data_IF_432390360955
#
_entry.id   IF_432390360955
#
_cell.length_a   1.000
_cell.length_b   1.000
_cell.length_c   1.000
_cell.angle_alpha   90.00
_cell.angle_beta   90.00
_cell.angle_gamma   90.00
#
_symmetry.space_group_name_H-M   'P 1'
#
loop_
_entity.id
_entity.type
_entity.pdbx_description
1 polymer ?
#
# COMPACT_ATOMS: atom_id res chain seq x y z
N UNK A 1 -38.79 20.75 63.01
CA UNK A 1 -38.97 21.33 61.66
C UNK A 1 -37.41 21.88 61.12
N UNK A 2 -36.32 21.61 61.32
CA UNK A 2 -35.53 22.95 61.73
C UNK A 2 -34.36 22.87 60.53
N UNK A 3 -33.82 21.71 59.71
CA UNK A 3 -33.56 20.85 59.15
C UNK A 3 -33.73 21.69 57.93
N UNK A 4 -35.02 21.61 57.26
CA UNK A 4 -35.53 22.25 55.76
C UNK A 4 -34.89 23.81 56.20
N UNK A 5 -35.12 24.22 57.07
CA UNK A 5 -34.69 25.55 57.07
C UNK A 5 -33.68 26.16 57.15
N UNK A 6 -32.52 25.51 57.58
CA UNK A 6 -31.08 25.41 57.42
C UNK A 6 -30.71 25.12 56.44
N UNK A 7 -31.44 24.14 55.13
CA UNK A 7 -30.63 23.83 54.04
C UNK A 7 -31.09 25.51 52.71
N UNK A 8 -32.32 25.82 53.36
CA UNK A 8 -32.66 26.90 52.36
C UNK A 8 -32.07 28.11 52.17
N UNK A 9 -31.66 28.31 53.60
CA UNK A 9 -30.23 29.23 54.03
C UNK A 9 -28.75 29.29 53.58
N UNK A 10 -28.61 27.57 53.75
CA UNK A 10 -26.81 28.14 52.85
C UNK A 10 -26.59 27.76 51.03
N UNK A 11 -28.24 27.49 50.61
CA UNK A 11 -28.69 27.24 49.36
C UNK A 11 -28.70 28.82 48.85
N UNK A 12 -29.34 29.92 49.61
CA UNK A 12 -29.66 31.21 49.15
C UNK A 12 -28.15 32.21 49.29
N UNK A 13 -27.18 31.78 50.52
CA UNK A 13 -25.84 32.68 50.17
C UNK A 13 -24.78 32.23 49.58
N UNK A 14 -24.96 31.31 48.31
CA UNK A 14 -23.97 30.56 47.08
C UNK A 14 -23.75 31.51 46.44
N UNK A 15 -22.88 31.64 45.34
CA UNK A 15 -22.73 32.40 43.97
C UNK A 15 -23.84 31.50 43.05
N UNK A 16 -24.41 32.69 42.30
CA UNK A 16 -24.82 32.21 41.00
C UNK A 16 -24.75 30.80 40.05
N UNK A 17 -23.42 30.38 40.27
CA UNK A 17 -23.04 29.49 39.74
C UNK A 17 -22.63 28.48 40.11
N UNK A 18 -22.42 28.48 41.77
CA UNK A 18 -22.61 27.10 43.05
C UNK A 18 -23.62 26.86 43.21
N UNK A 19 -24.82 27.77 43.49
CA UNK A 19 -26.01 27.69 43.36
C UNK A 19 -26.35 26.66 42.57
N UNK A 20 -26.22 27.14 41.01
CA UNK A 20 -26.32 26.41 39.68
C UNK A 20 -25.92 24.72 39.56
N UNK A 21 -24.52 25.07 40.38
CA UNK A 21 -23.85 23.69 40.31
C UNK A 21 -24.30 22.43 40.88
N UNK A 22 -25.04 22.81 42.54
CA UNK A 22 -25.78 22.02 43.30
C UNK A 22 -27.05 21.66 43.26
N UNK A 23 -27.53 22.67 42.18
CA UNK A 23 -28.75 21.77 42.05
C UNK A 23 -29.37 21.08 40.87
N UNK A 24 -28.01 21.94 39.73
CA UNK A 24 -28.07 20.74 39.05
C UNK A 24 -27.47 19.05 39.48
N UNK A 25 -26.66 18.86 40.53
CA UNK A 25 -25.75 17.63 40.68
C UNK A 25 -27.05 17.31 41.92
N UNK A 26 -28.39 18.05 42.38
CA UNK A 26 -29.03 16.92 43.04
C UNK A 26 -30.23 16.87 42.33
N UNK A 27 -30.84 17.62 41.68
CA UNK A 27 -31.48 17.11 40.50
C UNK A 27 -31.46 16.58 39.07
N UNK A 28 -30.35 16.87 38.85
CA UNK A 28 -29.86 16.06 37.48
C UNK A 28 -29.01 14.54 37.74
N UNK A 29 -28.26 14.76 38.67
CA UNK A 29 -27.08 13.66 38.79
C UNK A 29 -27.55 11.83 40.09
N UNK A 30 -28.56 12.73 41.13
CA UNK A 30 -29.53 12.05 41.66
C UNK A 30 -30.36 10.74 41.60
N UNK A 31 -31.03 11.11 39.94
CA UNK A 31 -31.81 10.44 39.91
C UNK A 31 -30.57 9.50 38.74
N UNK A 32 -31.30 7.89 39.15
CA UNK A 32 -30.91 7.32 38.13
C UNK A 32 -30.84 7.62 36.39
N UNK A 33 -29.78 7.22 35.73
CA UNK A 33 -29.89 7.84 34.10
C UNK A 33 -30.17 8.96 34.26
N UNK A 34 -30.44 10.14 34.84
CA UNK A 34 -30.22 11.73 34.29
C UNK A 34 -28.86 11.97 34.23
N UNK A 35 -27.92 11.51 33.65
CA UNK A 35 -26.31 11.35 33.78
C UNK A 35 -26.28 11.43 32.13
N UNK A 36 -27.74 10.54 31.25
CA UNK A 36 -27.77 10.80 29.86
C UNK A 36 -28.20 12.20 29.57
N UNK A 37 -28.69 12.96 29.98
CA UNK A 37 -29.55 14.21 29.74
C UNK A 37 -28.37 15.29 29.42
N UNK A 38 -26.77 15.30 30.21
CA UNK A 38 -25.99 15.92 30.45
C UNK A 38 -24.86 15.59 29.49
N UNK A 39 -24.98 14.40 28.56
CA UNK A 39 -23.80 14.08 28.04
C UNK A 39 -23.99 15.27 26.23
N UNK A 40 -23.28 16.14 26.03
CA UNK A 40 -22.61 17.02 25.59
C UNK A 40 -22.95 15.87 24.13
N UNK A 41 -23.45 16.71 23.23
CA UNK A 41 -23.53 16.41 21.11
C UNK A 41 -22.11 16.31 20.84
N UNK A 42 -21.37 15.31 20.53
CA UNK A 42 -20.01 15.24 20.17
C UNK A 42 -19.76 15.04 18.68
N UNK A 43 -21.68 15.11 17.84
CA UNK A 43 -21.62 14.60 16.47
C UNK A 43 -20.28 15.56 15.63
N UNK A 44 -19.99 17.08 16.15
CA UNK A 44 -19.46 17.93 15.23
C UNK A 44 -18.05 18.19 15.62
N UNK A 45 -17.65 16.75 16.82
CA UNK A 45 -16.24 17.27 16.67
C UNK A 45 -15.59 17.18 16.26
N UNK A 46 -14.43 17.97 16.14
CA UNK A 46 -12.62 17.16 15.03
C UNK A 46 -11.80 17.13 16.16
N UNK A 47 -11.48 15.81 15.72
CA UNK A 47 -10.02 15.15 16.44
C UNK A 47 -8.91 15.91 15.77
N UNK A 48 -8.22 16.26 16.50
CA UNK A 48 -6.78 16.61 15.34
C UNK A 48 -6.46 15.22 14.52
N UNK A 49 -6.74 14.32 14.36
CA UNK A 49 -6.64 12.92 13.86
C UNK A 49 -7.61 13.11 12.38
N UNK A 50 -8.46 13.77 12.53
CA UNK A 50 -9.82 13.90 11.28
C UNK A 50 -9.37 15.49 10.31
N UNK A 51 -8.76 16.35 10.81
CA UNK A 51 -7.97 17.20 10.66
C UNK A 51 -7.02 16.96 9.82
N UNK A 52 -5.73 16.14 10.45
CA UNK A 52 -4.79 15.83 9.47
C UNK A 52 -5.47 14.82 8.28
N UNK A 53 -6.32 13.92 8.65
CA UNK A 53 -6.91 12.97 7.62
C UNK A 53 -7.52 13.97 6.16
N UNK A 54 -7.86 14.79 6.49
CA UNK A 54 -8.64 15.94 6.09
C UNK A 54 -7.30 16.83 4.84
N UNK A 55 -6.68 17.41 6.00
CA UNK A 55 -5.92 17.93 5.21
C UNK A 55 -4.08 17.63 4.95
N UNK A 56 -3.55 16.05 4.92
CA UNK A 56 -2.56 15.45 4.57
C UNK A 56 -2.61 15.78 3.25
N UNK A 57 -1.24 15.91 3.11
CA UNK A 57 -0.51 15.64 1.49
C UNK A 57 0.51 14.60 1.20
N UNK A 58 0.46 14.08 0.40
CA UNK A 58 1.74 13.06 0.19
C UNK A 58 3.02 13.12 0.02
N UNK A 59 2.89 14.87 -0.72
CA UNK A 59 4.37 15.67 -0.86
C UNK A 59 3.79 16.92 -0.49
N UNK A 60 4.70 17.70 0.49
CA UNK A 60 4.46 19.02 0.71
C UNK A 60 5.25 19.75 -0.50
N UNK A 61 5.05 21.16 -1.17
CA UNK A 61 5.77 21.98 -1.70
C UNK A 61 6.41 22.98 -0.95
N UNK A 62 7.47 22.40 -1.03
CA UNK A 62 8.20 23.80 -0.02
C UNK A 62 8.11 25.39 -0.14
N UNK A 63 7.39 25.62 -1.19
CA UNK A 63 6.85 26.49 -1.53
C UNK A 63 5.64 27.38 -0.93
N UNK A 64 4.60 26.18 -0.53
CA UNK A 64 3.80 26.83 -0.28
C UNK A 64 3.56 26.40 1.21
N UNK A 65 3.50 27.93 1.74
CA UNK A 65 3.61 28.13 3.54
C UNK A 65 2.31 27.77 3.81
N UNK A 66 1.83 26.93 4.88
CA UNK A 66 -0.05 26.77 5.57
C UNK A 66 -0.13 27.99 5.82
N UNK A 67 -1.07 28.60 5.49
CA UNK A 67 -2.14 29.70 5.93
C UNK A 67 -2.90 29.56 7.26
N UNK A 68 -3.52 28.11 7.53
CA UNK A 68 -4.55 27.53 8.50
C UNK A 68 -4.02 27.27 9.60
N UNK A 69 -4.16 26.89 10.62
CA UNK A 69 -3.52 25.89 12.19
C UNK A 69 -3.86 24.48 11.59
N UNK A 70 -4.98 24.10 10.99
CA UNK A 70 -5.20 22.67 10.66
C UNK A 70 -3.96 22.65 9.27
N UNK A 71 -3.55 23.45 8.72
CA UNK A 71 -2.62 23.46 7.25
C UNK A 71 -1.19 22.95 8.17
N UNK A 72 -1.08 23.62 9.02
CA UNK A 72 0.46 23.81 9.88
C UNK A 72 0.25 22.39 11.14
N UNK A 73 -0.59 21.95 11.72
CA UNK A 73 -1.02 20.76 12.24
C UNK A 73 -0.34 19.56 11.09
N UNK A 74 -0.76 19.48 10.14
CA UNK A 74 -0.79 18.56 9.02
C UNK A 74 1.22 18.52 8.83
N UNK A 75 1.25 19.98 8.23
CA UNK A 75 2.69 19.97 7.95
C UNK A 75 3.76 19.34 9.05
N UNK A 76 3.13 19.67 10.41
CA UNK A 76 4.27 19.49 11.28
C UNK A 76 4.27 17.66 11.69
N UNK A 77 2.71 16.89 11.34
CA UNK A 77 2.99 15.43 11.26
C UNK A 77 3.30 15.04 10.23
N UNK A 78 3.36 15.68 8.76
CA UNK A 78 4.37 15.43 7.92
C UNK A 78 5.70 15.41 7.83
N UNK A 79 6.40 16.16 8.62
CA UNK A 79 7.72 16.43 9.13
C UNK A 79 8.16 15.39 9.77
N UNK A 80 7.47 14.65 10.56
CA UNK A 80 7.75 13.76 11.36
C UNK A 80 8.06 12.67 10.78
N UNK A 81 7.37 12.22 9.63
CA UNK A 81 7.25 11.06 9.23
C UNK A 81 8.95 11.13 8.33
N UNK A 82 9.19 9.98 8.34
CA UNK A 82 10.62 9.28 7.52
C UNK A 82 10.12 9.37 6.01
N UNK A 83 11.20 9.46 5.05
CA UNK A 83 10.51 9.77 3.65
C UNK A 83 11.71 8.80 2.95
N UNK A 84 12.89 8.33 3.52
CA UNK A 84 13.43 7.31 3.10
C UNK A 84 12.89 6.28 2.26
N UNK A 85 12.35 5.38 2.71
CA UNK A 85 11.67 4.08 2.08
C UNK A 85 10.21 4.08 2.81
N UNK A 86 9.60 3.58 1.98
CA UNK A 86 8.01 3.19 1.84
C UNK A 86 7.79 2.09 2.41
N UNK A 87 6.40 2.16 3.38
CA UNK A 87 6.06 0.66 3.68
C UNK A 87 4.41 0.58 3.13
N UNK A 88 4.62 -0.58 2.23
CA UNK A 88 3.83 -1.38 1.55
C UNK A 88 2.78 -1.95 2.07
N UNK A 89 1.34 -1.94 1.87
CA UNK A 89 0.67 -3.26 1.88
C UNK A 89 0.41 -4.22 0.55
N UNK A 90 0.59 -5.06 0.67
CA UNK A 90 0.46 -5.71 -1.01
C UNK A 90 -1.07 -6.77 -0.87
N UNK A 91 -1.43 -6.73 0.22
CA UNK A 91 -3.04 -7.37 0.90
C UNK A 91 -3.69 -7.58 -0.87
N UNK A 92 -3.66 -6.76 -2.06
CA UNK A 92 -5.12 -6.84 -2.82
C UNK A 92 -4.06 -7.14 -3.81
N UNK A 93 -3.00 -7.50 -4.10
CA UNK A 93 -1.65 -7.62 -5.09
C UNK A 93 -1.93 -8.14 -6.30
N UNK A 94 -3.28 -9.30 -6.23
CA UNK A 94 -4.39 -9.86 -7.51
C UNK A 94 -4.48 -8.76 -8.03
N UNK A 95 -5.49 -7.97 -7.30
CA UNK A 95 -5.96 -6.82 -8.16
C UNK A 95 -5.32 -5.54 -8.79
N UNK A 96 -4.24 -5.83 -8.54
CA UNK A 96 -2.74 -4.85 -9.00
C UNK A 96 -3.15 -3.31 -8.32
N UNK A 97 -3.91 -3.57 -6.99
CA UNK A 97 -3.93 -2.66 -5.99
C UNK A 97 -3.11 -2.62 -5.01
N UNK A 98 -2.20 -1.22 -5.02
CA UNK A 98 -1.08 -1.29 -3.63
C UNK A 98 -1.30 -0.21 -2.97
N UNK A 99 -1.26 -0.24 -1.65
CA UNK A 99 -1.23 0.89 -0.86
C UNK A 99 0.35 1.22 -0.50
N UNK A 100 0.35 2.39 -0.24
CA UNK A 100 2.11 2.67 0.15
C UNK A 100 1.84 4.10 1.22
N UNK A 101 2.62 4.20 2.59
CA UNK A 101 2.85 5.09 3.22
C UNK A 101 4.19 5.66 3.62
N UNK A 102 4.23 6.88 4.21
CA UNK A 102 5.62 7.19 4.97
C UNK A 102 5.86 6.52 6.34
N UNK A 103 7.23 6.18 6.41
CA UNK A 103 7.64 5.51 7.59
C UNK A 103 6.96 6.28 9.14
N UNK A 104 6.74 5.44 10.21
CA UNK A 104 6.68 6.35 11.55
C UNK A 104 7.80 5.80 12.25
N UNK A 105 8.05 6.86 13.45
CA UNK A 105 9.42 6.75 13.85
C UNK A 105 9.51 5.34 14.80
N UNK A 106 7.99 4.69 15.12
CA UNK A 106 8.40 3.44 15.86
C UNK A 106 8.64 2.21 15.34
N UNK A 107 8.52 2.25 13.69
CA UNK A 107 8.66 1.56 12.39
C UNK A 107 10.06 1.77 11.92
N UNK A 108 10.61 2.78 11.91
CA UNK A 108 12.45 2.83 12.23
C UNK A 108 12.91 2.52 12.85
N UNK A 109 12.79 2.62 14.44
CA UNK A 109 13.23 1.94 15.03
C UNK A 109 13.11 0.34 15.27
N UNK A 110 11.80 -0.19 14.97
CA UNK A 110 12.16 -1.42 14.32
C UNK A 110 13.06 -2.04 13.51
N UNK A 111 13.07 -1.31 12.36
CA UNK A 111 13.80 -1.57 11.47
C UNK A 111 12.99 -2.10 10.14
N UNK A 112 11.62 -1.51 9.71
CA UNK A 112 11.00 -1.68 8.98
C UNK A 112 11.21 -1.17 7.80
N UNK A 113 11.78 -1.31 6.63
CA UNK A 113 11.81 -1.27 5.42
C UNK A 113 13.15 -1.13 5.26
N UNK A 114 14.02 -1.01 6.29
CA UNK A 114 15.47 -0.86 6.26
C UNK A 114 16.23 -2.21 6.14
N UNK A 115 15.82 -2.54 7.36
CA UNK A 115 16.21 -4.52 7.90
C UNK A 115 15.33 -5.70 7.86
N UNK A 116 14.19 -4.96 7.95
CA UNK A 116 12.86 -6.05 7.60
C UNK A 116 12.20 -5.41 7.05
N UNK A 117 11.64 -6.37 6.08
CA UNK A 117 10.69 -5.87 4.50
C UNK A 117 9.47 -4.94 5.07
N UNK A 118 9.49 -4.47 3.92
CA UNK A 118 8.48 -2.75 3.86
C UNK A 118 6.66 -3.65 3.94
N UNK A 119 6.62 -4.80 3.91
CA UNK A 119 5.41 -5.49 3.99
C UNK A 119 4.55 -4.86 5.07
N UNK A 120 3.63 -4.27 5.50
CA UNK A 120 2.93 -4.13 6.74
C UNK A 120 2.80 -5.83 7.22
N UNK A 121 2.81 -6.44 7.12
CA UNK A 121 2.45 -8.42 7.05
C UNK A 121 3.64 -9.03 7.20
N UNK A 122 4.53 -8.73 6.29
CA UNK A 122 5.73 -9.48 6.51
C UNK A 122 7.31 -9.18 7.53
N UNK A 123 7.56 -10.03 8.15
CA UNK A 123 8.87 -9.84 8.56
C UNK A 123 10.28 -10.23 8.34
N UNK A 124 10.10 -10.77 6.76
CA UNK A 124 11.38 -11.34 6.13
C UNK A 124 12.57 -10.32 6.87
N UNK A 125 14.70 -10.60 6.23
CA UNK A 125 15.59 -10.08 6.19
C UNK A 125 15.99 -10.09 4.97
N UNK A 126 15.78 -10.83 4.26
CA UNK A 126 16.40 -10.67 2.57
C UNK A 126 15.62 -9.51 2.00
N UNK A 127 16.54 -8.47 1.52
CA UNK A 127 15.36 -7.23 1.11
C UNK A 127 16.35 -6.93 -0.23
N UNK A 128 15.87 -6.53 -1.08
CA UNK A 128 15.99 -6.08 -2.09
C UNK A 128 15.43 -4.66 -2.71
N UNK A 129 16.34 -3.28 -2.74
CA UNK A 129 15.75 -2.14 -3.54
C UNK A 129 14.48 -1.98 -4.60
N UNK A 130 13.50 -1.55 -4.51
CA UNK A 130 12.89 -1.35 -5.59
C UNK A 130 12.69 0.14 -5.60
N UNK A 131 12.37 0.85 -6.80
CA UNK A 131 12.01 2.19 -7.37
C UNK A 131 10.71 1.92 -7.84
N UNK A 132 9.26 2.54 -7.00
CA UNK A 132 8.45 2.40 -7.77
C UNK A 132 7.57 3.49 -7.93
N UNK A 133 7.38 3.99 -9.03
CA UNK A 133 6.28 5.21 -9.27
C UNK A 133 4.74 5.18 -8.99
N UNK A 134 4.46 5.61 -7.99
CA UNK A 134 3.41 5.70 -7.07
C UNK A 134 2.20 7.08 -7.70
N UNK A 135 1.33 6.13 -8.06
CA UNK A 135 0.32 7.05 -8.84
C UNK A 135 -1.02 7.62 -7.38
N UNK A 136 -0.98 8.70 -7.11
CA UNK A 136 -2.22 9.26 -5.48
C UNK A 136 -3.04 10.49 -6.38
N UNK A 137 -4.05 10.21 -6.00
CA UNK A 137 -5.07 11.22 -5.67
C UNK A 137 -5.10 11.84 -4.88
N UNK A 138 -4.75 13.50 -5.16
CA UNK A 138 -4.54 14.70 -4.11
C UNK A 138 -5.68 15.45 -4.24
N UNK A 139 -6.78 15.85 -3.80
CA UNK A 139 -7.39 17.43 -4.07
C UNK A 139 -7.89 16.89 -5.33
N UNK A 140 -8.73 15.71 -6.11
CA UNK A 140 -9.41 15.62 -7.31
C UNK A 140 -7.94 15.24 -8.30
N UNK A 141 -6.92 15.84 -8.07
CA UNK A 141 -5.76 15.80 -9.15
C UNK A 141 -5.42 14.46 -8.99
N UNK A 142 -4.42 13.86 -10.01
CA UNK A 142 -3.58 12.48 -10.10
C UNK A 142 -2.54 13.34 -10.46
N UNK A 143 -1.72 13.04 -9.27
CA UNK A 143 -0.10 12.99 -8.81
C UNK A 143 0.95 11.80 -8.76
N UNK A 144 2.08 12.11 -9.60
CA UNK A 144 3.17 10.80 -9.18
C UNK A 144 4.03 11.09 -8.74
N UNK A 145 4.19 9.95 -7.67
CA UNK A 145 6.00 10.17 -7.06
C UNK A 145 6.62 9.04 -7.24
N UNK A 146 8.20 8.82 -7.61
CA UNK A 146 8.71 8.06 -7.33
C UNK A 146 9.13 7.71 -5.83
N UNK A 147 8.93 6.44 -5.72
CA UNK A 147 9.20 5.96 -3.69
C UNK A 147 10.13 5.01 -3.88
N UNK A 148 11.18 4.51 -2.82
CA UNK A 148 11.94 3.80 -2.80
C UNK A 148 11.33 2.76 -1.65
N UNK A 149 11.41 1.24 -1.93
CA UNK A 149 11.08 0.17 -1.38
C UNK A 149 12.23 -0.45 -0.76
N UNK A 150 11.96 -1.63 0.15
CA UNK A 150 12.73 -2.47 0.20
C UNK A 150 11.82 -4.24 0.81
N UNK A 151 12.21 -4.84 0.00
CA UNK A 151 11.50 -6.13 -0.15
C UNK A 151 11.79 -7.54 0.13
N UNK A 152 11.19 -8.26 0.47
CA UNK A 152 11.75 -9.72 0.33
C UNK A 152 11.42 -10.46 -1.14
N UNK A 153 12.08 -11.05 -1.28
CA UNK A 153 11.65 -11.94 -2.25
C UNK A 153 10.58 -12.46 -3.00
N UNK A 154 9.67 -13.05 -1.96
CA UNK A 154 8.38 -13.28 -1.61
C UNK A 154 7.53 -12.31 -2.06
N UNK A 155 7.67 -11.11 -1.54
CA UNK A 155 6.94 -9.77 -1.24
C UNK A 155 7.67 -9.34 -2.95
N UNK A 156 8.45 -8.95 -3.62
CA UNK A 156 8.99 -8.56 -4.69
C UNK A 156 8.24 -9.00 -5.74
N UNK A 157 7.88 -10.71 -5.41
CA UNK A 157 7.09 -11.01 -6.09
C UNK A 157 5.63 -10.86 -6.39
N UNK A 158 5.29 -10.35 -5.57
CA UNK A 158 3.79 -10.07 -5.37
C UNK A 158 3.67 -8.28 -6.22
N UNK A 159 4.77 -8.01 -5.93
CA UNK A 159 4.99 -6.28 -6.54
C UNK A 159 4.76 -6.03 -7.96
N UNK A 160 5.10 -7.33 -8.49
CA UNK A 160 5.46 -7.26 -9.92
C UNK A 160 4.75 -8.41 -10.78
N UNK A 161 3.21 -9.33 -9.86
CA UNK A 161 2.47 -10.09 -10.20
C UNK A 161 1.75 -9.97 -11.30
N UNK A 162 1.68 -8.94 -12.43
CA UNK A 162 0.95 -9.08 -13.33
C UNK A 162 2.18 -8.42 -14.53
N UNK A 163 3.23 -8.04 -14.42
CA UNK A 163 3.99 -7.69 -14.86
C UNK A 163 4.76 -9.11 -15.83
N UNK A 164 4.72 -9.72 -14.59
CA UNK A 164 5.22 -11.65 -14.25
C UNK A 164 3.91 -12.20 -15.06
N UNK A 165 3.10 -12.22 -15.27
CA UNK A 165 1.43 -12.55 -16.12
C UNK A 165 1.91 -12.14 -17.03
N UNK A 166 1.87 -10.74 -17.34
CA UNK A 166 1.96 -10.20 -18.89
C UNK A 166 2.76 -11.13 -20.14
N UNK A 167 4.18 -11.11 -19.24
CA UNK A 167 5.50 -11.78 -19.97
C UNK A 167 4.83 -13.46 -20.16
N UNK A 168 4.81 -13.93 -19.23
CA UNK A 168 4.03 -15.61 -19.74
C UNK A 168 3.11 -15.53 -20.84
N UNK A 169 1.96 -14.92 -20.69
CA UNK A 169 0.97 -14.68 -21.92
C UNK A 169 1.68 -13.94 -22.60
N UNK A 170 2.24 -13.17 -22.87
CA UNK A 170 3.11 -12.87 -24.47
C UNK A 170 3.61 -14.34 -25.09
N UNK A 171 4.81 -15.08 -23.64
CA UNK A 171 5.94 -16.02 -24.53
C UNK A 171 4.95 -17.34 -25.03
N UNK A 172 3.73 -17.89 -23.89
CA UNK A 172 2.83 -18.46 -24.52
C UNK A 172 2.24 -18.41 -26.12
N UNK A 173 1.52 -17.14 -25.97
CA UNK A 173 1.08 -16.78 -27.21
C UNK A 173 2.40 -16.68 -28.56
N UNK A 174 3.47 -16.33 -28.73
CA UNK A 174 4.50 -16.48 -28.81
C UNK A 174 5.18 -17.97 -29.64
N UNK A 175 4.68 -19.02 -28.80
CA UNK A 175 5.07 -20.10 -29.12
C UNK A 175 3.70 -20.86 -29.70
N UNK A 176 2.63 -20.41 -29.60
CA UNK A 176 1.66 -21.11 -30.46
C UNK A 176 1.48 -20.24 -31.67
N UNK A 177 2.07 -19.25 -32.00
CA UNK A 177 2.33 -18.39 -33.44
C UNK A 177 3.81 -18.77 -34.08
N UNK A 178 4.29 -19.63 -33.60
CA UNK A 178 5.62 -20.02 -33.97
C UNK A 178 5.45 -21.53 -34.90
N UNK A 179 4.40 -22.52 -34.17
CA UNK A 179 3.74 -23.38 -34.28
C UNK A 179 2.75 -23.40 -35.99
N UNK A 180 1.93 -22.56 -35.34
CA UNK A 180 0.93 -22.06 -36.51
C UNK A 180 1.67 -21.53 -38.45
N UNK A 181 2.63 -21.26 -37.73
CA UNK A 181 3.90 -20.70 -39.03
C UNK A 181 4.55 -22.08 -39.78
N UNK A 182 4.75 -23.51 -39.35
CA UNK A 182 5.17 -24.73 -39.60
C UNK A 182 4.31 -25.10 -40.29
N UNK A 183 3.01 -25.45 -40.50
CA UNK A 183 1.62 -25.92 -40.88
C UNK A 183 1.04 -25.05 -42.37
N UNK A 184 1.66 -24.59 -42.79
CA UNK A 184 1.24 -24.25 -44.25
C UNK A 184 1.94 -24.31 -45.29
N UNK A 185 2.21 -25.78 -45.41
CA UNK A 185 2.36 -26.49 -46.75
C UNK A 185 1.87 -28.02 -46.69
N UNK A 186 0.45 -28.28 -46.33
CA UNK A 186 -0.19 -29.29 -46.69
C UNK A 186 -1.62 -29.06 -46.73
N UNK A 187 -2.53 -29.84 -47.66
CA UNK A 187 -3.80 -29.77 -48.14
C UNK A 187 -4.91 -29.98 -47.42
N UNK A 188 -5.74 -29.96 -47.03
CA UNK A 188 -7.32 -30.60 -46.87
C UNK A 188 -8.30 -29.51 -46.09
N UNK A 189 -9.23 -29.32 -46.67
CA UNK A 189 -10.76 -29.77 -45.84
C UNK A 189 -11.09 -30.20 -44.89
N UNK A 190 -12.09 -29.67 -44.03
CA UNK A 190 -12.53 -30.38 -43.24
C UNK A 190 -13.45 -29.05 -42.14
N UNK A 191 -14.86 -29.76 -42.17
CA UNK A 191 -15.93 -28.21 -41.48
C UNK A 191 -16.22 -28.12 -40.31
N UNK A 192 -16.46 -26.84 -39.93
CA UNK A 192 -16.66 -26.50 -38.48
C UNK A 192 -17.84 -27.22 -37.65
N UNK A 193 -18.19 -27.73 -36.55
CA UNK A 193 -19.43 -27.76 -35.78
C UNK A 193 -18.16 -27.63 -34.03
N UNK A 194 -19.11 -26.96 -33.41
CA UNK A 194 -18.48 -26.63 -32.09
C UNK A 194 -19.29 -27.29 -30.97
N UNK A 195 -18.79 -27.36 -29.61
CA UNK A 195 -18.95 -26.90 -28.18
C UNK A 195 -17.87 -26.63 -27.58
N UNK A 196 -18.47 -25.94 -26.26
CA UNK A 196 -17.70 -25.23 -25.27
C UNK A 196 -17.07 -25.99 -24.01
N UNK A 197 -16.99 -25.59 -23.04
CA UNK A 197 -15.31 -25.91 -22.73
C UNK A 197 -15.59 -27.04 -21.62
N UNK A 198 -14.37 -28.12 -21.18
CA UNK A 198 -14.38 -29.23 -19.84
C UNK A 198 -12.92 -28.88 -19.84
N UNK A 199 -12.24 -28.36 -19.70
CA UNK A 199 -10.29 -28.27 -19.82
C UNK A 199 -10.01 -27.46 -18.61
N UNK A 200 -9.83 -27.75 -16.96
CA UNK A 200 -9.76 -26.91 -16.03
C UNK A 200 -8.51 -27.67 -15.15
N UNK A 201 -8.73 -28.81 -15.07
CA UNK A 201 -8.07 -29.53 -13.81
C UNK A 201 -6.64 -29.97 -14.39
N UNK A 202 -6.26 -30.78 -15.48
CA UNK A 202 -5.55 -31.21 -15.83
C UNK A 202 -3.80 -30.38 -16.36
N UNK A 203 -3.94 -29.04 -16.83
CA UNK A 203 -3.35 -28.12 -16.89
C UNK A 203 -2.35 -27.55 -15.84
N UNK A 204 -2.73 -27.84 -14.59
CA UNK A 204 -1.77 -27.72 -13.39
C UNK A 204 -0.95 -28.70 -13.31
N UNK A 205 -1.06 -30.07 -13.38
CA UNK A 205 -0.26 -30.99 -13.14
C UNK A 205 0.85 -31.20 -14.49
N UNK A 206 1.23 -30.74 -15.21
CA UNK A 206 2.06 -30.32 -16.38
C UNK A 206 3.49 -29.77 -16.51
N UNK A 207 2.86 -28.37 -15.69
CA UNK A 207 3.61 -27.23 -15.38
C UNK A 207 4.13 -27.18 -13.91
N UNK A 208 4.02 -28.38 -13.18
CA UNK A 208 4.97 -28.44 -11.81
C UNK A 208 6.45 -29.27 -12.31
N UNK A 209 5.59 -30.67 -13.55
CA UNK A 209 6.91 -31.52 -13.64
C UNK A 209 7.61 -30.91 -14.51
N UNK A 210 7.38 -29.95 -15.63
CA UNK A 210 8.55 -28.91 -16.27
C UNK A 210 9.50 -28.30 -15.45
N UNK A 211 9.12 -27.26 -14.58
CA UNK A 211 10.09 -26.50 -13.59
C UNK A 211 10.95 -27.28 -12.77
N UNK A 212 10.33 -28.70 -12.33
CA UNK A 212 11.71 -29.37 -11.57
C UNK A 212 13.15 -29.76 -12.74
N UNK A 213 12.61 -30.24 -14.27
CA UNK A 213 13.36 -30.16 -14.66
C UNK A 213 14.79 -29.48 -15.30
N UNK A 214 14.33 -28.07 -15.48
CA UNK A 214 14.58 -27.11 -15.74
C UNK A 214 16.65 -26.19 -15.17
N UNK A 215 16.40 -26.80 -13.67
CA UNK A 215 17.60 -26.52 -13.02
C UNK A 215 18.22 -28.04 -13.09
N UNK A 216 18.22 -28.84 -13.47
CA UNK A 216 18.87 -29.98 -12.83
C UNK A 216 19.92 -30.36 -14.60
N UNK A 217 19.62 -29.66 -15.55
CA UNK A 217 19.92 -30.32 -17.01
C UNK A 217 21.41 -29.31 -17.18
N UNK A 218 21.09 -28.71 -16.70
CA UNK A 218 22.66 -27.84 -17.10
C UNK A 218 24.19 -28.12 -16.16
N UNK A 219 24.53 -29.23 -16.70
CA UNK A 219 25.96 -29.47 -16.67
C UNK A 219 26.59 -29.70 -17.77
N UNK A 220 26.76 -28.78 -18.54
CA UNK A 220 28.02 -29.50 -19.79
C UNK A 220 28.62 -27.83 -19.65
N UNK A 221 29.83 -27.65 -20.54
CA UNK A 221 30.20 -26.69 -20.37
C UNK A 221 30.65 -25.82 -20.48
N UNK A 222 31.02 -24.46 -19.59
CA UNK A 222 31.44 -23.50 -20.37
C UNK A 222 32.07 -23.10 -21.11
N UNK A 223 31.09 -22.84 -22.36
CA UNK A 223 31.59 -21.26 -23.35
C UNK A 223 31.81 -20.16 -22.72
N UNK A 224 33.06 -19.78 -22.66
CA UNK A 224 33.51 -19.01 -22.37
C UNK A 224 32.99 -17.71 -22.97
N UNK A 225 32.07 -16.95 -22.48
CA UNK A 225 31.90 -15.24 -22.85
C UNK A 225 32.85 -14.67 -23.33
N UNK A 226 32.90 -14.13 -24.89
CA UNK A 226 34.36 -13.27 -25.03
C UNK A 226 33.93 -11.80 -24.51
N UNK A 227 35.34 -11.59 -23.80
CA UNK A 227 35.38 -10.18 -23.11
C UNK A 227 34.67 -9.38 -23.91
N UNK A 228 34.04 -8.50 -23.50
CA UNK A 228 33.55 -7.56 -24.29
C UNK A 228 34.20 -6.14 -24.33
N UNK A 229 35.82 -6.23 -24.40
CA UNK A 229 36.10 -5.56 -25.35
C UNK A 229 36.33 -5.48 -27.17
N UNK A 230 36.45 -7.22 -27.31
CA UNK A 230 36.19 -7.69 -28.67
C UNK A 230 34.73 -7.47 -29.46
N UNK A 231 33.69 -7.11 -28.57
CA UNK A 231 32.53 -6.85 -29.52
C UNK A 231 32.53 -5.36 -29.73
N UNK A 232 33.43 -4.20 -28.41
CA UNK A 232 33.34 -2.95 -29.34
C UNK A 232 34.16 -2.89 -30.54
N UNK A 233 35.34 -3.93 -30.72
CA UNK A 233 36.37 -3.40 -31.59
C UNK A 233 35.87 -3.49 -32.59
N UNK A 234 34.94 -4.76 -32.97
CA UNK A 234 34.15 -5.39 -34.01
C UNK A 234 33.13 -4.20 -34.66
N UNK A 235 32.45 -3.57 -32.91
CA UNK A 235 31.73 -2.29 -33.40
C UNK A 235 32.42 -1.36 -34.18
N UNK A 236 33.38 -1.11 -33.78
CA UNK A 236 34.22 0.12 -34.30
C UNK A 236 34.75 0.17 -35.87
N UNK A 237 34.99 -0.90 -36.20
CA UNK A 237 36.19 -1.59 -37.02
C UNK A 237 34.77 -1.69 -38.27
N UNK A 238 33.68 -1.59 -37.80
CA UNK A 238 32.06 -1.92 -38.69
C UNK A 238 31.68 -0.19 -39.19
N UNK A 239 31.95 0.87 -38.41
CA UNK A 239 31.50 1.92 -38.18
C UNK A 239 32.63 2.87 -39.35
N UNK A 240 34.17 2.24 -39.40
CA UNK A 240 34.98 3.31 -40.53
C UNK A 240 35.48 2.43 -41.62
N UNK A 241 34.41 1.56 -42.09
CA UNK A 241 34.41 0.94 -43.30
C UNK A 241 33.06 1.63 -44.37
#
# INVERSE_FOLDING_TARGET
MDLKKSYCSQLISLTPFDLHKTLINYYVLTKRGSTELLKRNTANDKCDIDVIREKHQFLWDETTSPLSWEEKLAKKYYDKLFKEYCICDLTQFKENKVAMRWQTEQEMVKGKGQFICGDKNCNNKELSTWEVNFGYIEKGVKKNALVKLRLCSQCSYKLNYRHQKKEVRKRCNNSFKKQSNFDIKGKGKFKKEGNKPTECQEVAKDCERERNNIWRSNNTPLQEDKPRDEEFEEYLTMLLL
#
